data_IF_095491468895
#
_entry.id   IF_095491468895
#
_cell.length_a   1.000
_cell.length_b   1.000
_cell.length_c   1.000
_cell.angle_alpha   90.00
_cell.angle_beta   90.00
_cell.angle_gamma   90.00
#
_symmetry.space_group_name_H-M   'P 1'
#
loop_
_entity.id
_entity.type
_entity.pdbx_description
1 polymer ?
#
# COMPACT_ATOMS: atom_id res chain seq x y z
N UNK A 1 -12.39 43.36 -45.56
CA UNK A 1 -12.38 42.62 -44.19
C UNK A 1 -11.86 41.23 -44.59
N UNK A 2 -11.82 40.80 -46.23
CA UNK A 2 -11.18 39.09 -46.40
C UNK A 2 -9.64 39.35 -46.84
N UNK A 3 -9.40 40.83 -47.13
CA UNK A 3 -7.71 40.56 -47.27
C UNK A 3 -6.82 39.92 -46.23
N UNK A 4 -6.95 40.33 -44.77
CA UNK A 4 -6.29 40.53 -43.56
C UNK A 4 -6.14 38.96 -43.35
N UNK A 5 -6.98 38.33 -43.53
CA UNK A 5 -7.16 36.65 -42.96
C UNK A 5 -6.12 36.27 -43.79
N UNK A 6 -5.94 36.26 -45.04
CA UNK A 6 -4.73 35.71 -45.89
C UNK A 6 -3.19 35.86 -45.26
N UNK A 7 -2.97 37.08 -44.56
CA UNK A 7 -1.62 37.42 -44.43
C UNK A 7 -1.53 36.41 -43.07
N UNK A 8 -2.21 36.43 -42.21
CA UNK A 8 -2.02 35.72 -40.36
C UNK A 8 -1.26 34.17 -40.62
N UNK A 9 0.56 34.08 -40.53
CA UNK A 9 0.99 32.57 -41.09
C UNK A 9 0.79 32.37 -39.33
N UNK A 10 -0.20 31.21 -38.58
CA UNK A 10 0.07 30.96 -37.63
C UNK A 10 1.03 29.71 -37.15
N UNK A 11 1.91 30.14 -36.58
CA UNK A 11 2.93 29.15 -36.56
C UNK A 11 3.02 28.62 -35.12
N UNK A 12 3.11 26.83 -34.83
CA UNK A 12 2.78 26.35 -33.17
C UNK A 12 4.75 26.46 -33.39
N UNK A 13 4.19 26.80 -31.54
CA UNK A 13 5.98 26.67 -31.43
C UNK A 13 5.68 25.61 -29.75
N UNK A 14 6.82 24.56 -30.11
CA UNK A 14 6.77 22.91 -28.89
C UNK A 14 7.65 24.55 -27.68
N UNK A 15 7.28 24.07 -26.80
CA UNK A 15 7.67 24.35 -25.39
C UNK A 15 8.13 22.98 -24.39
N UNK A 16 9.72 23.13 -24.41
CA UNK A 16 9.94 21.55 -22.97
C UNK A 16 10.65 22.38 -21.95
N UNK A 17 9.63 21.90 -21.18
CA UNK A 17 10.18 21.71 -19.43
C UNK A 17 10.60 20.49 -19.21
N UNK A 18 11.29 20.91 -18.34
CA UNK A 18 12.53 19.88 -18.16
C UNK A 18 12.26 19.38 -16.67
N UNK A 19 11.82 20.31 -15.71
CA UNK A 19 12.08 20.72 -14.23
C UNK A 19 10.26 21.10 -13.59
N UNK A 20 9.70 19.74 -14.11
CA UNK A 20 8.31 20.28 -13.53
C UNK A 20 7.48 19.63 -12.37
N UNK A 21 6.86 21.05 -11.45
CA UNK A 21 6.54 20.86 -10.23
C UNK A 21 5.37 20.32 -10.52
N UNK A 22 4.40 19.79 -9.13
CA UNK A 22 3.40 19.21 -9.24
C UNK A 22 2.24 20.47 -9.37
N UNK A 23 2.28 22.01 -8.71
CA UNK A 23 1.40 23.22 -9.00
C UNK A 23 1.75 23.12 -9.96
N UNK A 24 2.99 23.29 -11.22
CA UNK A 24 3.13 23.91 -12.39
C UNK A 24 1.98 22.80 -13.46
N UNK A 25 2.25 21.55 -13.32
CA UNK A 25 1.76 20.73 -14.04
C UNK A 25 0.22 21.09 -13.97
N UNK A 26 -0.39 20.92 -12.67
CA UNK A 26 -1.79 21.11 -12.51
C UNK A 26 -2.50 22.62 -13.16
N UNK A 27 -1.48 23.51 -13.20
CA UNK A 27 -1.80 24.74 -13.79
C UNK A 27 -1.81 24.56 -15.35
N UNK A 28 -0.42 24.13 -16.38
CA UNK A 28 -0.57 23.73 -17.28
C UNK A 28 -1.71 22.40 -18.20
N UNK A 29 -1.62 21.94 -16.96
CA UNK A 29 -3.25 21.01 -17.44
C UNK A 29 -4.48 21.57 -17.67
N UNK A 30 -4.56 22.45 -16.40
CA UNK A 30 -6.11 23.24 -16.70
C UNK A 30 -5.82 23.88 -17.73
N UNK A 31 -5.12 24.76 -18.61
CA UNK A 31 -5.12 26.03 -19.45
C UNK A 31 -4.48 25.03 -20.58
N UNK A 32 -3.89 24.12 -21.10
CA UNK A 32 -3.28 23.99 -22.08
C UNK A 32 -4.07 21.97 -22.34
N UNK A 33 -4.31 21.32 -21.47
CA UNK A 33 -4.87 20.02 -21.59
C UNK A 33 -4.59 19.12 -22.92
N UNK A 34 -5.33 19.76 -23.99
CA UNK A 34 -5.65 19.07 -25.16
C UNK A 34 -4.23 19.19 -26.14
N UNK A 35 -3.16 20.03 -25.36
CA UNK A 35 -2.15 20.23 -26.78
C UNK A 35 -0.63 20.16 -25.42
N UNK A 36 -1.13 19.50 -23.72
CA UNK A 36 0.35 18.98 -22.88
C UNK A 36 0.90 17.32 -23.50
N UNK A 37 1.91 17.15 -23.78
CA UNK A 37 2.18 15.74 -23.73
C UNK A 37 3.31 15.71 -23.27
N UNK A 38 3.17 14.52 -21.96
CA UNK A 38 4.16 13.78 -20.98
C UNK A 38 4.77 12.90 -21.72
N UNK A 39 5.52 12.62 -22.44
CA UNK A 39 6.03 12.19 -22.54
C UNK A 39 6.95 11.20 -21.35
N UNK A 40 6.72 9.51 -20.72
CA UNK A 40 7.52 8.77 -20.07
C UNK A 40 8.84 8.52 -20.34
N UNK A 41 9.67 9.12 -19.13
CA UNK A 41 11.34 8.71 -19.71
C UNK A 41 11.34 7.35 -19.73
N UNK A 42 10.44 6.47 -18.91
CA UNK A 42 10.36 4.65 -18.62
C UNK A 42 9.36 4.56 -19.11
N UNK A 43 9.38 3.96 -20.27
CA UNK A 43 8.36 3.23 -20.77
C UNK A 43 7.69 2.01 -20.11
N UNK A 44 8.52 1.74 -19.27
CA UNK A 44 8.56 0.35 -18.67
C UNK A 44 9.15 0.40 -17.78
N UNK A 45 8.98 0.50 -16.02
CA UNK A 45 9.27 0.51 -14.56
C UNK A 45 9.55 -1.69 -14.43
N UNK A 46 11.28 -1.64 -14.74
CA UNK A 46 11.57 -3.23 -14.78
C UNK A 46 11.31 -3.42 -13.00
N UNK A 47 10.48 -4.41 -12.67
CA UNK A 47 9.58 -5.18 -12.01
C UNK A 47 11.25 -5.16 -10.75
N UNK A 48 10.94 -3.96 -9.78
CA UNK A 48 11.36 -4.17 -8.94
C UNK A 48 10.36 -4.06 -7.71
N UNK A 49 11.01 -4.45 -6.29
CA UNK A 49 10.55 -4.55 -5.38
C UNK A 49 9.82 -3.28 -4.92
N UNK A 50 8.75 -2.43 -5.61
CA UNK A 50 8.03 -1.55 -4.88
C UNK A 50 7.84 -1.14 -3.98
N UNK A 51 7.66 -2.29 -2.80
CA UNK A 51 8.04 -2.45 -1.37
C UNK A 51 8.57 -3.53 -1.38
N UNK A 52 9.72 -2.90 0.56
CA UNK A 52 10.16 -3.80 0.56
C UNK A 52 9.95 -3.78 2.04
N UNK A 53 8.97 -5.09 2.34
CA UNK A 53 8.33 -4.61 3.88
C UNK A 53 9.18 -5.87 4.61
N UNK A 54 9.69 -4.97 5.90
CA UNK A 54 9.87 -6.05 7.01
C UNK A 54 9.04 -6.42 7.70
N UNK A 55 8.89 -7.12 7.96
CA UNK A 55 7.42 -8.11 8.85
C UNK A 55 8.19 -8.14 10.23
N UNK A 56 8.14 -7.29 11.09
CA UNK A 56 8.72 -7.49 12.40
C UNK A 56 7.20 -7.95 13.41
N UNK A 57 7.26 -9.46 13.80
CA UNK A 57 6.30 -9.82 14.67
C UNK A 57 6.39 -9.36 16.28
N UNK A 58 5.18 -8.79 16.76
CA UNK A 58 5.30 -8.50 18.14
C UNK A 58 4.45 -9.55 18.75
N UNK A 59 4.95 -9.30 19.82
CA UNK A 59 4.27 -10.11 20.85
C UNK A 59 3.03 -9.92 21.07
N UNK A 60 2.39 -11.27 21.14
CA UNK A 60 0.65 -10.76 21.35
C UNK A 60 0.84 -9.95 22.75
N UNK A 61 0.07 -8.83 22.71
CA UNK A 61 0.10 -8.02 24.14
C UNK A 61 -1.12 -8.29 24.80
N UNK A 62 -2.20 -8.98 24.95
CA UNK A 62 -3.43 -9.23 25.31
C UNK A 62 -3.64 -10.21 24.33
N UNK A 63 -4.21 -11.50 25.10
CA UNK A 63 -5.06 -12.92 24.48
C UNK A 63 -4.95 -13.78 25.68
N UNK A 64 -5.63 -14.42 25.77
CA UNK A 64 -6.04 -15.91 26.94
C UNK A 64 -4.77 -16.83 26.74
N UNK A 65 -4.09 -17.43 25.53
CA UNK A 65 -3.25 -17.95 25.36
C UNK A 65 -1.82 -17.29 26.14
N UNK A 66 -2.03 -16.10 26.58
CA UNK A 66 -0.36 -16.12 26.88
C UNK A 66 -0.52 -15.94 28.74
N UNK A 67 -1.77 -15.86 28.78
CA UNK A 67 -1.95 -16.02 30.65
C UNK A 67 -1.44 -17.08 31.26
N UNK A 68 -1.06 -16.70 32.08
CA UNK A 68 -0.70 -18.32 33.09
C UNK A 68 -1.47 -19.41 33.46
N UNK A 69 -3.02 -18.93 33.41
CA UNK A 69 -3.60 -19.72 33.77
C UNK A 69 -3.67 -21.60 32.61
N UNK A 70 -3.73 -20.75 31.35
CA UNK A 70 -3.75 -21.20 29.96
C UNK A 70 -2.50 -21.85 30.35
N UNK A 71 -1.52 -21.88 30.14
CA UNK A 71 0.06 -22.42 30.60
C UNK A 71 -0.01 -23.91 31.41
N UNK A 72 -0.73 -23.08 32.65
CA UNK A 72 -0.94 -24.58 33.43
C UNK A 72 -1.86 -25.33 33.49
N UNK A 73 -3.19 -25.20 32.30
CA UNK A 73 -4.26 -25.85 31.25
C UNK A 73 -3.27 -27.22 31.06
N UNK A 74 -2.29 -26.63 29.82
CA UNK A 74 -1.72 -27.75 29.33
C UNK A 74 -0.65 -29.13 29.88
N UNK A 75 -0.56 -28.65 31.35
CA UNK A 75 0.46 -29.59 32.04
C UNK A 75 -0.06 -30.08 33.08
N UNK A 76 -1.49 -29.76 32.84
CA UNK A 76 -2.67 -30.24 34.30
C UNK A 76 -2.75 -31.70 34.24
N UNK A 77 -2.26 -32.44 35.12
CA UNK A 77 -2.88 -33.83 35.19
C UNK A 77 -3.64 -34.64 35.24
N UNK A 78 -5.07 -33.90 36.08
CA UNK A 78 -6.45 -34.02 36.53
C UNK A 78 -7.33 -33.19 35.77
N UNK A 79 -7.17 -33.63 34.35
CA UNK A 79 -8.43 -32.69 33.58
C UNK A 79 -9.98 -33.33 33.96
N UNK A 80 -9.89 -33.87 34.43
CA UNK A 80 -11.33 -34.55 34.87
C UNK A 80 -11.91 -33.81 36.00
N UNK A 81 -11.32 -33.05 36.68
CA UNK A 81 -12.09 -31.83 37.71
C UNK A 81 -12.41 -30.52 37.16
N UNK A 82 -12.53 -30.87 35.90
CA UNK A 82 -13.27 -29.49 34.49
C UNK A 82 -14.40 -29.98 33.85
N UNK A 83 -15.20 -29.45 33.48
CA UNK A 83 -16.53 -29.86 32.57
C UNK A 83 -15.78 -30.10 31.47
N UNK A 84 -16.68 -30.46 30.30
CA UNK A 84 -16.58 -31.01 29.25
C UNK A 84 -16.17 -29.58 27.80
N UNK A 85 -16.59 -28.71 28.41
CA UNK A 85 -16.74 -27.65 27.71
C UNK A 85 -15.53 -27.00 28.11
N UNK A 86 -14.79 -27.08 29.23
CA UNK A 86 -13.54 -26.04 29.64
C UNK A 86 -12.32 -26.89 28.28
N UNK A 87 -11.78 -25.92 28.17
CA UNK A 87 -10.42 -26.69 27.25
C UNK A 87 -9.34 -27.11 28.05
N UNK A 88 -9.12 -26.87 29.87
CA UNK A 88 -8.10 -27.74 30.47
C UNK A 88 -8.10 -28.81 30.61
N UNK A 89 -9.83 -29.47 30.12
CA UNK A 89 -9.89 -30.88 29.42
C UNK A 89 -9.06 -31.38 28.08
N UNK A 90 -8.73 -30.81 27.39
CA UNK A 90 -8.05 -31.11 26.19
C UNK A 90 -6.80 -30.43 25.97
N UNK A 91 -6.65 -30.09 26.93
CA UNK A 91 -5.34 -28.93 27.02
C UNK A 91 -4.10 -29.77 26.99
N UNK A 92 -4.25 -31.06 27.97
CA UNK A 92 -3.16 -31.80 28.13
C UNK A 92 -2.40 -32.50 26.73
N UNK A 93 -2.95 -32.75 25.72
CA UNK A 93 -2.97 -33.40 24.88
C UNK A 93 -2.20 -32.21 23.41
N UNK A 94 -2.07 -31.40 23.98
CA UNK A 94 -1.76 -30.47 22.68
C UNK A 94 0.21 -30.52 23.09
N UNK A 95 0.45 -31.18 24.21
CA UNK A 95 2.13 -31.24 24.47
C UNK A 95 2.36 -32.12 25.24
N UNK A 96 1.46 -33.23 24.88
CA UNK A 96 1.84 -34.63 24.97
C UNK A 96 2.15 -35.32 23.90
#
# INVERSE_FOLDING_TARGET
MLFYVALIKTESKTIIISNITPDTFEKLYFEHDQTLSCPCSTTAIPYRNFTSNNVTMHSVCSSIFIEPEWFKGLYFSNASQYGVWDFRTTAHSQVS
#
